data_IF_895638539372
#
_entry.id   IF_895638539372
#
_cell.length_a   1.000
_cell.length_b   1.000
_cell.length_c   1.000
_cell.angle_alpha   90.00
_cell.angle_beta   90.00
_cell.angle_gamma   90.00
#
_symmetry.space_group_name_H-M   'P 1'
#
loop_
_entity.id
_entity.type
_entity.pdbx_description
1 polymer ?
#
# COMPACT_ATOMS: atom_id res chain seq x y z
N UNK A 1 -5.66 -9.10 10.93
CA UNK A 1 -6.00 -10.45 11.86
C UNK A 1 -5.22 -9.70 13.26
N UNK A 2 -6.14 -9.48 14.73
CA UNK A 2 -5.55 -8.81 15.97
C UNK A 2 -5.50 -9.88 16.48
N UNK A 3 -5.10 -9.39 18.18
CA UNK A 3 -5.06 -9.69 19.20
C UNK A 3 -6.06 -10.29 19.97
N UNK A 4 -6.00 -11.45 20.14
CA UNK A 4 -7.38 -12.30 21.06
C UNK A 4 -7.30 -11.16 22.30
N UNK A 5 -8.06 -10.46 22.57
CA UNK A 5 -7.83 -9.49 24.05
C UNK A 5 -8.29 -10.66 25.11
N UNK A 6 -9.32 -11.36 25.40
CA UNK A 6 -9.85 -11.88 26.20
C UNK A 6 -8.68 -13.77 26.36
N UNK A 7 -7.99 -13.17 27.51
CA UNK A 7 -7.53 -14.81 27.80
C UNK A 7 -7.87 -16.09 27.39
N UNK A 8 -8.69 -16.31 28.01
CA UNK A 8 -9.83 -17.80 28.00
C UNK A 8 -9.94 -17.88 26.80
N UNK A 9 -10.52 -16.85 25.59
CA UNK A 9 -10.90 -17.33 24.04
C UNK A 9 -9.41 -17.05 23.26
N UNK A 10 -7.86 -16.53 23.90
CA UNK A 10 -6.73 -16.49 23.11
C UNK A 10 -6.61 -18.20 23.43
N UNK A 11 -6.73 -18.74 24.33
CA UNK A 11 -5.70 -19.59 24.47
C UNK A 11 -7.05 -20.85 23.93
N UNK A 12 -7.91 -20.50 23.95
CA UNK A 12 -8.85 -21.98 23.17
C UNK A 12 -8.67 -21.79 21.83
N UNK A 13 -8.82 -21.23 21.13
CA UNK A 13 -8.10 -20.32 19.91
C UNK A 13 -6.92 -21.04 19.60
N UNK A 14 -6.00 -20.60 20.30
CA UNK A 14 -4.74 -21.24 20.09
C UNK A 14 -4.37 -22.87 19.87
N UNK A 15 -4.80 -23.34 20.92
CA UNK A 15 -4.87 -24.78 20.73
C UNK A 15 -5.66 -25.43 20.01
N UNK A 16 -7.05 -25.16 19.00
CA UNK A 16 -7.62 -25.46 17.58
C UNK A 16 -7.02 -24.70 16.67
N UNK A 17 -6.17 -23.56 16.54
CA UNK A 17 -5.70 -23.23 15.57
C UNK A 17 -4.17 -23.86 15.45
N UNK A 18 -3.75 -23.76 16.47
CA UNK A 18 -2.24 -25.17 16.14
C UNK A 18 -2.39 -26.56 15.62
N UNK A 19 -3.60 -27.25 16.36
CA UNK A 19 -3.76 -28.57 16.01
C UNK A 19 -3.96 -28.33 14.62
N UNK A 20 -4.82 -27.53 14.06
CA UNK A 20 -5.06 -27.48 12.65
C UNK A 20 -3.89 -26.86 11.55
N UNK A 21 -2.99 -25.91 12.31
CA UNK A 21 -1.86 -25.76 11.69
C UNK A 21 -0.85 -27.16 11.54
N UNK A 22 -0.43 -27.94 12.57
CA UNK A 22 -0.02 -29.16 12.78
C UNK A 22 -0.37 -30.22 11.55
N UNK A 23 -1.57 -30.37 11.43
CA UNK A 23 -2.24 -30.83 10.29
C UNK A 23 -1.98 -30.75 9.26
N UNK A 24 -2.31 -29.24 8.94
CA UNK A 24 -1.79 -28.86 7.37
C UNK A 24 -0.31 -28.86 7.21
N UNK A 25 0.68 -28.66 8.20
CA UNK A 25 1.56 -28.86 7.56
C UNK A 25 2.14 -30.23 7.42
N UNK A 26 1.79 -31.73 8.24
CA UNK A 26 1.94 -32.81 7.80
C UNK A 26 1.32 -33.17 6.38
N UNK A 27 0.09 -32.62 5.87
CA UNK A 27 -0.73 -32.77 4.87
C UNK A 27 0.00 -31.97 3.78
N UNK A 28 0.88 -30.53 3.59
CA UNK A 28 1.75 -29.85 2.78
C UNK A 28 3.35 -30.88 2.67
N UNK A 29 3.39 -31.55 3.78
CA UNK A 29 4.80 -32.19 3.78
C UNK A 29 4.96 -33.69 2.85
N UNK A 30 3.56 -33.85 3.60
CA UNK A 30 3.04 -35.32 2.40
C UNK A 30 2.65 -35.06 0.47
N UNK A 31 1.73 -34.12 0.63
CA UNK A 31 1.33 -33.49 -0.78
C UNK A 31 2.61 -33.32 -1.49
N UNK A 32 3.65 -32.46 -0.92
CA UNK A 32 4.35 -31.71 -1.78
C UNK A 32 6.11 -32.37 -1.90
N UNK A 33 5.93 -33.61 -0.87
CA UNK A 33 7.20 -34.08 -0.76
C UNK A 33 8.52 -33.24 -0.34
N UNK A 34 8.23 -32.04 0.70
CA UNK A 34 9.38 -31.19 1.07
C UNK A 34 9.23 -31.70 3.04
N UNK A 35 11.00 -31.33 3.25
CA UNK A 35 11.36 -31.42 4.56
C UNK A 35 10.45 -29.75 4.91
N UNK A 36 9.57 -30.06 6.22
CA UNK A 36 10.00 -28.58 6.84
C UNK A 36 9.46 -28.81 8.59
N UNK A 37 9.89 -28.06 9.12
CA UNK A 37 9.45 -28.05 11.10
C UNK A 37 8.97 -26.90 11.16
N UNK A 38 8.03 -27.21 12.44
CA UNK A 38 7.71 -25.81 13.17
C UNK A 38 7.77 -25.91 14.69
N UNK A 39 8.05 -24.88 15.01
CA UNK A 39 8.53 -24.36 16.20
C UNK A 39 7.46 -23.18 16.82
N UNK A 40 6.67 -23.84 18.10
CA UNK A 40 5.40 -22.63 18.23
C UNK A 40 5.58 -22.32 19.87
N UNK A 41 6.03 -21.34 19.95
CA UNK A 41 5.58 -20.78 21.25
C UNK A 41 4.31 -20.04 21.62
N UNK A 42 3.51 -21.17 23.04
CA UNK A 42 2.09 -20.84 23.27
C UNK A 42 2.21 -19.25 24.17
N UNK A 43 1.02 -18.70 24.38
CA UNK A 43 1.09 -17.75 25.46
C UNK A 43 1.58 -18.42 26.81
N UNK A 44 2.22 -17.57 27.72
CA UNK A 44 2.52 -17.79 29.04
C UNK A 44 1.88 -18.10 30.18
N UNK A 45 1.49 -19.15 30.94
CA UNK A 45 0.97 -19.98 31.92
C UNK A 45 1.51 -19.15 33.33
N UNK A 46 0.62 -18.39 33.58
CA UNK A 46 0.94 -17.48 34.73
C UNK A 46 1.14 -18.49 36.20
N UNK A 47 0.91 -19.67 35.72
CA UNK A 47 1.08 -20.48 37.19
C UNK A 47 1.86 -21.70 36.77
N UNK A 48 3.63 -21.21 36.89
CA UNK A 48 4.17 -22.12 36.85
C UNK A 48 4.93 -22.94 35.84
N UNK A 49 4.39 -23.13 34.95
CA UNK A 49 4.02 -24.29 33.66
C UNK A 49 5.67 -23.69 32.68
N UNK A 50 6.32 -24.81 32.45
CA UNK A 50 7.92 -24.40 31.62
C UNK A 50 6.89 -23.84 30.29
N UNK A 51 7.76 -22.72 29.56
CA UNK A 51 7.46 -22.06 28.71
C UNK A 51 8.03 -22.61 27.37
N UNK A 52 7.96 -24.02 27.06
CA UNK A 52 8.57 -24.56 26.38
C UNK A 52 8.24 -24.51 24.72
N UNK A 53 8.92 -24.69 24.12
CA UNK A 53 7.97 -24.18 22.41
C UNK A 53 7.71 -25.97 22.27
N UNK A 54 6.03 -25.47 21.46
CA UNK A 54 5.68 -26.90 20.52
C UNK A 54 6.71 -27.26 19.60
N UNK A 55 6.89 -28.33 19.46
CA UNK A 55 7.98 -28.88 18.27
C UNK A 55 7.22 -29.82 17.43
N UNK A 56 7.48 -29.80 16.16
CA UNK A 56 6.78 -30.54 15.17
C UNK A 56 8.00 -30.52 13.86
N UNK A 57 8.56 -31.83 13.32
CA UNK A 57 7.91 -32.95 13.92
C UNK A 57 8.75 -33.78 15.53
N UNK A 58 7.77 -34.33 15.83
CA UNK A 58 8.61 -35.24 17.43
C UNK A 58 10.29 -35.49 17.02
N UNK A 59 10.14 -36.05 15.96
CA UNK A 59 11.77 -36.45 15.56
C UNK A 59 12.94 -34.64 15.98
N UNK A 60 13.37 -34.99 17.05
CA UNK A 60 14.48 -33.49 17.00
C UNK A 60 15.58 -33.77 16.29
N UNK A 61 15.76 -35.32 15.64
CA UNK A 61 16.94 -35.23 14.81
C UNK A 61 16.53 -34.62 13.63
N UNK A 62 15.24 -34.92 13.07
CA UNK A 62 14.72 -34.31 11.55
C UNK A 62 15.00 -32.79 11.62
N UNK A 63 14.55 -32.08 12.89
CA UNK A 63 14.00 -31.18 13.25
C UNK A 63 15.18 -30.29 12.91
N UNK A 64 16.84 -30.74 13.81
CA UNK A 64 18.20 -30.19 13.68
C UNK A 64 18.32 -30.10 12.06
N UNK A 65 18.21 -31.17 11.32
CA UNK A 65 18.50 -31.32 9.99
C UNK A 65 17.91 -30.01 8.97
N UNK A 66 17.00 -30.29 9.51
CA UNK A 66 16.12 -28.89 8.18
C UNK A 66 16.33 -27.74 9.05
N UNK A 67 16.81 -27.14 10.59
CA UNK A 67 17.61 -26.18 10.84
C UNK A 67 18.71 -25.93 10.47
N UNK A 68 19.47 -26.92 10.18
CA UNK A 68 21.14 -26.32 9.67
C UNK A 68 20.91 -26.46 8.14
N UNK A 69 20.50 -27.15 7.44
CA UNK A 69 19.97 -26.77 6.01
C UNK A 69 19.61 -25.72 5.97
N UNK A 70 18.54 -24.67 6.39
CA UNK A 70 17.88 -23.32 6.89
C UNK A 70 19.74 -22.61 6.92
N UNK A 71 20.12 -22.61 7.75
CA UNK A 71 21.03 -22.11 8.28
C UNK A 71 22.46 -22.20 7.23
N UNK A 72 22.54 -23.05 6.78
CA UNK A 72 23.46 -23.58 5.34
C UNK A 72 23.53 -22.49 4.34
N UNK A 73 21.90 -22.39 4.35
CA UNK A 73 21.73 -21.61 2.96
C UNK A 73 22.27 -19.92 3.15
N UNK A 74 23.12 -19.22 2.77
CA UNK A 74 23.37 -18.14 2.87
C UNK A 74 22.23 -17.25 2.95
N UNK A 75 22.54 -15.67 3.36
CA UNK A 75 21.42 -14.98 2.80
C UNK A 75 21.21 -14.47 1.15
N UNK A 76 22.27 -14.65 0.46
CA UNK A 76 22.86 -14.36 -0.51
C UNK A 76 21.95 -15.46 -1.34
N UNK A 77 21.43 -16.93 -0.86
CA UNK A 77 21.02 -17.71 -1.58
C UNK A 77 19.77 -17.44 -2.19
N UNK A 78 18.62 -16.19 -1.93
CA UNK A 78 17.77 -16.00 -2.30
C UNK A 78 16.51 -16.77 -1.32
N UNK A 79 17.15 -17.19 -0.05
CA UNK A 79 15.86 -17.46 1.08
C UNK A 79 15.20 -16.85 1.34
N UNK A 80 14.73 -15.65 0.81
CA UNK A 80 13.44 -15.00 1.65
C UNK A 80 12.83 -15.24 2.67
N UNK A 81 12.98 -15.22 4.33
CA UNK A 81 12.06 -15.05 4.73
C UNK A 81 11.02 -14.53 4.69
N UNK A 82 9.88 -15.13 4.81
CA UNK A 82 8.49 -14.85 4.18
C UNK A 82 7.65 -14.63 5.38
N UNK A 83 7.44 -13.08 5.62
CA UNK A 83 7.06 -12.65 7.23
C UNK A 83 5.27 -11.79 6.99
N UNK A 84 4.73 -12.38 7.29
CA UNK A 84 3.15 -11.89 7.58
C UNK A 84 3.25 -10.33 7.08
N UNK A 85 4.05 -9.90 7.01
CA UNK A 85 4.22 -7.94 6.79
C UNK A 85 4.11 -8.67 5.27
N UNK A 86 4.94 -9.49 4.62
CA UNK A 86 4.89 -9.55 3.22
C UNK A 86 3.97 -9.78 2.99
N UNK A 87 3.02 -11.08 3.25
CA UNK A 87 1.95 -11.39 2.83
C UNK A 87 0.82 -10.26 2.78
N UNK A 88 0.74 -9.44 3.88
CA UNK A 88 -0.18 -8.04 3.98
C UNK A 88 0.34 -7.52 2.27
N UNK A 89 1.73 -6.72 2.14
CA UNK A 89 2.03 -6.24 1.71
C UNK A 89 1.55 -6.53 -0.24
N UNK A 90 1.93 -8.04 -0.30
CA UNK A 90 1.67 -8.44 -1.89
C UNK A 90 -0.18 -8.92 -1.86
N UNK A 91 -0.83 -9.23 -0.54
CA UNK A 91 -2.07 -8.68 -1.09
C UNK A 91 -2.72 -7.61 -1.89
N UNK A 92 -2.01 -6.53 -0.62
CA UNK A 92 -2.58 -4.96 -0.79
C UNK A 92 -2.28 -4.87 -2.34
N UNK A 93 -0.54 -5.32 -2.80
CA UNK A 93 -0.03 -4.84 -4.16
C UNK A 93 -0.96 -5.67 -5.22
N UNK A 94 -1.65 -6.76 -4.57
CA UNK A 94 -2.49 -7.59 -5.97
C UNK A 94 -3.71 -6.95 -6.40
N UNK A 95 -4.25 -6.01 -5.25
CA UNK A 95 -5.86 -5.11 -4.97
C UNK A 95 -5.57 -4.23 -5.62
N UNK A 96 -4.08 -3.38 -5.30
CA UNK A 96 -3.94 -2.21 -5.98
C UNK A 96 -3.46 -2.57 -7.74
N UNK A 97 -3.08 -3.10 -8.35
CA UNK A 97 -3.32 -3.65 -9.44
C UNK A 97 -4.35 -4.08 -10.14
N UNK A 98 -5.42 -4.14 -9.37
CA UNK A 98 -6.72 -5.06 -9.81
C UNK A 98 -7.20 -3.67 -10.41
N UNK A 99 -7.28 -2.87 -8.82
CA UNK A 99 -7.57 -1.54 -8.85
C UNK A 99 -7.19 -0.82 -10.52
N UNK A 100 -6.10 -0.69 -11.00
CA UNK A 100 -5.40 0.19 -11.61
C UNK A 100 -5.86 -0.91 -13.25
N UNK A 101 -5.73 -1.83 -13.27
CA UNK A 101 -6.43 -2.81 -14.17
C UNK A 101 -8.05 -2.11 -14.85
N UNK A 102 -8.58 -2.39 -13.18
CA UNK A 102 -10.09 -1.76 -13.68
C UNK A 102 -10.32 -0.35 -14.25
N UNK A 103 -9.95 0.53 -13.55
CA UNK A 103 -9.36 2.47 -13.87
C UNK A 103 -8.76 2.64 -15.26
N UNK A 104 -7.97 1.60 -15.86
CA UNK A 104 -7.65 1.39 -17.35
C UNK A 104 -8.73 1.28 -17.99
N UNK A 105 -9.37 -0.14 -18.02
CA UNK A 105 -10.79 -0.47 -18.80
C UNK A 105 -11.65 0.28 -18.76
N UNK A 106 -12.06 1.35 -17.44
CA UNK A 106 -12.92 2.16 -17.46
C UNK A 106 -12.58 3.43 -18.32
N UNK A 107 -11.18 3.93 -18.16
CA UNK A 107 -11.05 4.69 -19.50
C UNK A 107 -10.79 4.64 -20.59
N UNK A 108 -10.55 3.01 -21.07
CA UNK A 108 -10.64 2.80 -22.49
C UNK A 108 -12.25 2.71 -22.99
N UNK A 109 -13.06 2.56 -22.16
CA UNK A 109 -14.45 2.58 -22.19
C UNK A 109 -15.11 4.07 -22.42
N UNK A 110 -14.74 4.55 -21.61
CA UNK A 110 -15.36 5.80 -21.83
C UNK A 110 -14.90 6.42 -22.66
N UNK A 111 -13.48 6.34 -23.36
CA UNK A 111 -12.82 7.44 -24.06
C UNK A 111 -12.30 6.14 -25.15
N UNK A 112 -13.08 5.56 -26.35
CA UNK A 112 -12.24 4.54 -26.92
C UNK A 112 -11.25 4.83 -27.77
N UNK A 113 -9.95 4.53 -28.16
CA UNK A 113 -8.79 5.30 -28.86
C UNK A 113 -9.11 4.77 -30.45
N UNK A 114 -10.74 3.91 -30.90
CA UNK A 114 -10.86 4.46 -32.38
C UNK A 114 -12.48 4.29 -32.41
N UNK A 115 -13.36 5.52 -32.73
CA UNK A 115 -14.41 5.65 -33.01
C UNK A 115 -15.08 5.51 -34.31
N UNK A 116 -16.15 4.38 -34.75
CA UNK A 116 -16.80 3.89 -35.29
C UNK A 116 -17.15 4.94 -37.14
N UNK A 117 -17.04 5.93 -36.40
CA UNK A 117 -17.48 6.83 -37.62
C UNK A 117 -15.95 7.19 -38.22
N UNK A 118 -15.05 6.82 -37.65
CA UNK A 118 -13.74 6.33 -38.54
C UNK A 118 -13.75 5.88 -39.94
N UNK A 119 -14.61 5.14 -39.64
CA UNK A 119 -14.32 3.91 -41.02
C UNK A 119 -15.19 4.69 -42.24
N UNK A 120 -15.57 5.35 -41.98
CA UNK A 120 -16.79 6.10 -42.99
C UNK A 120 -16.49 7.73 -43.57
N UNK A 121 -15.66 7.90 -42.97
CA UNK A 121 -15.23 9.35 -43.74
C UNK A 121 -14.12 9.23 -44.83
N UNK A 122 -14.34 10.63 -45.58
CA UNK A 122 -13.07 10.58 -46.82
C UNK A 122 -11.81 11.54 -45.85
N UNK A 123 -10.76 11.91 -46.99
CA UNK A 123 -9.76 12.55 -46.71
C UNK A 123 -10.05 13.84 -46.23
N UNK A 124 -10.82 14.72 -46.99
CA UNK A 124 -11.15 16.05 -46.58
C UNK A 124 -11.50 16.13 -45.08
N UNK A 125 -12.51 15.43 -44.88
CA UNK A 125 -13.67 15.41 -43.71
C UNK A 125 -12.49 15.05 -42.55
N UNK A 126 -11.64 14.18 -42.60
CA UNK A 126 -10.52 14.12 -41.91
C UNK A 126 -9.41 15.34 -41.60
N UNK A 127 -9.35 15.91 -42.53
CA UNK A 127 -8.55 17.30 -42.36
C UNK A 127 -9.29 18.57 -41.31
N UNK A 128 -10.52 18.62 -41.83
CA UNK A 128 -11.37 19.47 -41.27
C UNK A 128 -12.02 18.90 -39.48
N UNK A 129 -12.00 17.67 -39.67
CA UNK A 129 -12.02 17.33 -38.38
C UNK A 129 -10.07 17.17 -37.27
N UNK A 130 -9.52 17.38 -38.04
CA UNK A 130 -7.99 17.37 -37.39
C UNK A 130 -7.75 18.86 -36.93
N UNK A 131 -8.60 19.93 -37.51
CA UNK A 131 -8.17 21.06 -37.34
C UNK A 131 -9.05 21.42 -36.32
N UNK A 132 -10.31 20.92 -36.42
CA UNK A 132 -10.83 21.01 -35.17
C UNK A 132 -10.94 20.30 -33.80
N UNK A 133 -9.60 19.44 -33.87
CA UNK A 133 -9.63 19.48 -32.68
C UNK A 133 -8.45 19.70 -32.59
N UNK A 134 -7.21 20.39 -33.13
CA UNK A 134 -6.28 21.45 -32.76
C UNK A 134 -6.55 22.62 -32.53
N UNK A 135 -7.69 23.62 -33.14
CA UNK A 135 -8.04 24.52 -32.38
C UNK A 135 -8.94 23.90 -30.83
N UNK A 136 -9.30 23.12 -30.52
CA UNK A 136 -10.08 22.77 -28.75
C UNK A 136 -8.76 22.50 -28.42
N UNK A 137 -7.85 21.71 -28.41
CA UNK A 137 -6.48 21.71 -27.95
C UNK A 137 -5.88 22.53 -27.72
N UNK A 138 -5.88 23.83 -28.27
CA UNK A 138 -4.82 25.09 -27.98
C UNK A 138 -5.79 26.28 -27.15
N UNK A 139 -7.34 25.71 -27.29
CA UNK A 139 -7.84 26.40 -26.35
C UNK A 139 -7.73 25.90 -25.29
N UNK A 140 -7.73 24.56 -24.25
CA UNK A 140 -7.85 24.06 -23.42
C UNK A 140 -6.23 24.40 -22.63
N UNK A 141 -5.21 24.40 -23.47
CA UNK A 141 -4.35 24.99 -22.84
C UNK A 141 -4.35 26.08 -22.57
N UNK A 142 -4.71 27.07 -23.53
CA UNK A 142 -4.82 28.73 -23.06
C UNK A 142 -5.80 28.92 -21.96
N UNK A 143 -6.39 28.19 -21.70
CA UNK A 143 -7.32 27.96 -20.32
C UNK A 143 -6.66 27.43 -19.08
N UNK A 144 -6.00 26.37 -19.29
CA UNK A 144 -4.90 26.18 -18.27
C UNK A 144 -3.86 26.97 -18.06
N UNK A 145 -3.30 27.49 -18.87
CA UNK A 145 -2.27 28.37 -18.69
C UNK A 145 -2.74 30.17 -17.83
N UNK A 146 -3.87 30.28 -18.32
CA UNK A 146 -4.73 31.72 -17.87
C UNK A 146 -5.33 31.20 -16.36
N UNK A 147 -5.87 29.64 -16.17
CA UNK A 147 -5.83 29.40 -14.56
C UNK A 147 -4.95 29.17 -13.61
N UNK A 148 -3.88 28.97 -14.23
CA UNK A 148 -2.59 28.84 -13.56
C UNK A 148 -2.04 30.16 -13.04
N UNK A 149 -1.97 31.59 -13.96
CA UNK A 149 -1.39 32.37 -13.78
C UNK A 149 -2.16 33.09 -12.97
N UNK A 150 -3.91 33.01 -13.22
CA UNK A 150 -4.69 33.74 -12.05
C UNK A 150 -4.50 33.31 -10.45
N UNK A 151 -4.22 31.60 -10.51
CA UNK A 151 -3.75 31.29 -9.00
C UNK A 151 -2.71 31.64 -8.18
N UNK A 152 -1.79 31.94 -9.04
CA UNK A 152 -0.52 32.95 -8.15
C UNK A 152 -0.71 34.44 -8.67
N UNK A 153 -1.06 35.09 -9.54
CA UNK A 153 -1.60 36.64 -9.26
C UNK A 153 -2.40 36.89 -7.85
N UNK A 154 -3.23 36.02 -7.35
CA UNK A 154 -4.51 35.66 -6.42
C UNK A 154 -3.65 35.72 -5.13
N UNK A 155 -2.57 35.28 -5.41
CA UNK A 155 -1.40 35.61 -3.76
C UNK A 155 -0.82 36.91 -3.11
N UNK A 156 -0.75 37.45 -4.84
CA UNK A 156 0.77 38.96 -4.79
C UNK A 156 -0.34 40.19 -4.33
N UNK A 157 -2.15 39.68 -4.43
CA UNK A 157 -2.87 41.06 -3.85
C UNK A 157 -2.98 40.64 -2.63
N UNK A 158 -3.10 39.82 -2.04
CA UNK A 158 -3.55 39.68 -0.56
C UNK A 158 -2.61 40.28 0.69
N UNK A 159 -1.24 40.16 -0.43
CA UNK A 159 0.35 40.46 0.64
C UNK A 159 0.64 41.80 0.56
N UNK A 160 -0.11 42.48 -0.58
CA UNK A 160 -0.20 44.11 -0.55
C UNK A 160 -1.07 44.67 -0.18
N UNK A 161 -2.27 43.76 0.29
CA UNK A 161 -3.51 44.51 0.82
C UNK A 161 -3.32 44.55 2.25
N UNK A 162 -2.77 43.08 2.70
CA UNK A 162 -1.94 43.61 4.58
C UNK A 162 -0.98 44.53 4.56
N UNK A 163 -0.27 44.83 4.02
CA UNK A 163 1.20 45.73 4.33
C UNK A 163 0.28 46.86 4.32
N UNK A 164 -0.29 47.33 3.55
CA UNK A 164 -0.81 48.93 3.34
C UNK A 164 -1.93 49.41 4.81
N UNK A 165 -2.30 48.23 5.33
CA UNK A 165 -3.61 48.84 6.75
C UNK A 165 -2.58 48.41 7.60
N UNK A 166 -0.85 48.07 7.96
CA UNK A 166 -0.13 48.06 8.73
C UNK A 166 0.85 49.14 9.08
N UNK A 167 0.93 50.06 8.16
CA UNK A 167 1.45 51.72 8.08
C UNK A 167 0.69 52.66 8.99
N UNK A 168 -0.14 52.48 8.95
CA UNK A 168 -1.27 53.32 9.87
C UNK A 168 -1.53 53.21 11.40
N UNK A 169 -0.98 52.39 12.04
CA UNK A 169 -0.98 52.11 13.57
C UNK A 169 0.02 52.00 14.23
N UNK A 170 1.34 52.75 14.02
CA UNK A 170 2.57 52.69 14.99
C UNK A 170 3.54 54.52 15.04
N UNK A 171 1.95 55.12 15.40
CA UNK A 171 2.64 56.14 16.24
C UNK A 171 1.74 56.71 17.53
N UNK A 172 1.84 56.24 18.96
CA UNK A 172 1.12 56.61 19.54
C UNK A 172 1.71 55.88 21.23
N UNK A 173 3.23 56.45 21.80
CA UNK A 173 3.42 56.23 22.77
C UNK A 173 4.23 55.23 23.46
N UNK A 174 5.27 54.80 22.87
CA UNK A 174 6.97 54.37 24.14
C UNK A 174 6.34 55.56 25.21
N UNK A 175 6.10 55.18 26.40
CA UNK A 175 6.75 56.18 27.96
C UNK A 175 6.11 55.03 28.97
N UNK A 176 6.42 54.29 30.13
CA UNK A 176 6.75 54.68 31.47
C UNK A 176 7.78 52.97 31.29
N UNK A 177 8.83 53.70 31.91
CA UNK A 177 9.68 53.14 32.74
C UNK A 177 9.53 52.20 34.16
N UNK A 178 10.24 51.21 35.06
CA UNK A 178 10.62 50.72 35.80
C UNK A 178 9.42 50.53 37.02
N UNK A 179 9.73 49.90 37.50
CA UNK A 179 9.53 48.94 39.04
C UNK A 179 9.32 47.70 39.32
#
# INVERSE_FOLDING_TARGET
MELISKEKSRNITFKKRKEGLIRKMHEFTTLCDVSACMIIYGPKQDKGGSNDPEIWPQDLDEVRRIIDIYKSKNRDSGNKTFGLSDFFHDRKRKIEDELAKLRKKNMEAKYPTWLEFMNSRTEPQFRQFAAALSNKAEYVNSRIEFLKRSSKEGFSDMNVNMNMNNMNNINMLDFAHRG
#
